data_IF_029974432313
#
_entry.id   IF_029974432313
#
_cell.length_a   1.000
_cell.length_b   1.000
_cell.length_c   1.000
_cell.angle_alpha   90.00
_cell.angle_beta   90.00
_cell.angle_gamma   90.00
#
_symmetry.space_group_name_H-M   'P 1'
#
loop_
_entity.id
_entity.type
_entity.pdbx_description
1 polymer ?
#
# COMPACT_ATOMS: atom_id res chain seq x y z
N UNK A 1 -12.16 -11.62 -2.76
CA UNK A 1 -12.99 -10.18 -3.20
C UNK A 1 -12.52 -9.33 -3.96
N UNK A 2 -13.49 -8.51 -4.43
CA UNK A 2 -13.13 -7.79 -5.66
C UNK A 2 -13.03 -6.26 -5.11
N UNK A 3 -12.01 -6.37 -4.30
CA UNK A 3 -11.93 -4.54 -3.67
C UNK A 3 -10.41 -4.29 -3.17
N UNK A 4 -10.01 -3.40 -3.02
CA UNK A 4 -8.53 -2.76 -3.08
C UNK A 4 -8.69 -1.63 -1.93
N UNK A 5 -7.41 -1.60 -1.46
CA UNK A 5 -7.03 -0.58 -0.37
C UNK A 5 -6.31 0.62 -0.84
N UNK A 6 -6.68 1.66 -1.47
CA UNK A 6 -5.66 2.75 -1.22
C UNK A 6 -5.06 3.56 0.21
N UNK A 7 -3.60 3.13 0.01
CA UNK A 7 -2.99 4.46 1.28
C UNK A 7 -3.25 5.45 0.51
N UNK A 8 -3.69 6.51 1.29
CA UNK A 8 -3.64 8.01 0.79
C UNK A 8 -2.46 9.08 1.42
N UNK A 9 -2.02 9.74 0.88
CA UNK A 9 -0.85 10.18 0.60
C UNK A 9 -0.80 11.52 2.09
N UNK A 10 -0.25 12.63 2.20
CA UNK A 10 -0.11 13.98 3.39
C UNK A 10 -1.02 14.55 3.30
N UNK A 11 -1.85 14.04 2.28
CA UNK A 11 -3.41 15.16 2.45
C UNK A 11 -4.00 14.35 2.26
N UNK A 12 -4.76 13.38 2.97
CA UNK A 12 -5.86 12.36 2.40
C UNK A 12 -6.86 12.78 1.98
N UNK A 13 -7.74 14.17 2.71
CA UNK A 13 -8.77 14.27 1.31
C UNK A 13 -8.57 14.62 0.59
N UNK A 14 -7.51 15.02 0.28
CA UNK A 14 -7.59 14.93 -1.58
C UNK A 14 -7.36 13.94 -2.32
N UNK A 15 -6.79 13.43 -1.94
CA UNK A 15 -6.47 12.12 -2.04
C UNK A 15 -7.73 11.20 -2.58
N UNK A 16 -8.95 11.20 -1.40
CA UNK A 16 -10.35 10.70 -1.31
C UNK A 16 -10.85 11.28 -2.70
N UNK A 17 -10.93 12.66 -2.57
CA UNK A 17 -12.05 13.31 -3.49
C UNK A 17 -11.10 13.20 -5.11
N UNK A 18 -10.13 12.77 -5.36
CA UNK A 18 -9.13 11.91 -6.34
C UNK A 18 -9.72 10.49 -6.48
N UNK A 19 -10.23 9.97 -5.85
CA UNK A 19 -10.32 8.70 -6.28
C UNK A 19 -12.04 8.63 -6.07
N UNK A 20 -13.23 9.56 -5.93
CA UNK A 20 -14.26 9.92 -5.72
C UNK A 20 -14.37 10.41 -7.29
N UNK A 21 -13.56 11.44 -7.38
CA UNK A 21 -14.04 11.87 -8.96
C UNK A 21 -12.91 10.57 -10.02
N UNK A 22 -12.44 10.05 -9.96
CA UNK A 22 -12.11 9.15 -10.41
C UNK A 22 -12.61 7.87 -11.25
N UNK A 23 -13.47 7.26 -9.99
CA UNK A 23 -14.01 5.93 -10.34
C UNK A 23 -15.53 6.18 -9.58
N UNK A 24 -16.04 7.42 -8.73
CA UNK A 24 -17.48 7.39 -8.43
C UNK A 24 -17.61 7.28 -6.81
N UNK A 25 -18.45 8.36 -6.36
CA UNK A 25 -18.15 8.63 -4.88
C UNK A 25 -19.09 6.83 -4.23
N UNK A 26 -19.60 6.57 -5.10
CA UNK A 26 -20.26 5.19 -4.43
C UNK A 26 -19.65 3.95 -4.74
N UNK A 27 -18.27 4.03 -5.32
CA UNK A 27 -17.43 2.77 -5.41
C UNK A 27 -16.23 3.01 -4.01
N UNK A 28 -16.38 4.22 -3.55
CA UNK A 28 -14.97 4.65 -2.51
C UNK A 28 -15.51 4.92 -0.86
N UNK A 29 -15.24 4.08 -0.23
CA UNK A 29 -15.69 3.57 1.08
C UNK A 29 -13.94 4.27 1.86
N UNK A 30 -14.17 5.18 2.76
CA UNK A 30 -12.92 5.85 3.82
C UNK A 30 -13.10 4.67 4.58
N UNK A 31 -11.50 4.78 4.88
CA UNK A 31 -11.26 3.48 6.45
C UNK A 31 -10.13 4.14 7.09
N UNK A 32 -10.73 4.79 8.41
CA UNK A 32 -10.05 5.37 9.01
C UNK A 32 -9.72 6.64 8.40
N UNK A 33 -8.54 7.39 8.37
CA UNK A 33 -7.91 8.78 8.23
C UNK A 33 -6.86 8.51 7.23
N UNK A 34 -6.51 7.65 6.36
CA UNK A 34 -5.07 7.74 6.10
C UNK A 34 -5.42 6.43 4.63
N UNK A 35 -6.88 5.83 4.44
CA UNK A 35 -7.04 4.87 3.90
C UNK A 35 -8.36 4.94 2.77
N UNK A 36 -8.63 4.10 1.66
CA UNK A 36 -9.78 4.23 1.21
C UNK A 36 -10.14 2.68 0.63
N UNK A 37 -10.87 2.20 0.92
CA UNK A 37 -11.61 1.07 0.19
C UNK A 37 -12.13 1.90 -1.36
N UNK A 38 -11.77 0.73 -2.38
CA UNK A 38 -12.26 0.80 -3.58
C UNK A 38 -13.10 -0.15 -4.35
N UNK A 39 -14.13 -0.21 -4.33
CA UNK A 39 -15.13 -1.41 -5.03
C UNK A 39 -14.55 -1.67 -6.33
N UNK A 40 -13.40 -2.02 -6.77
CA UNK A 40 -12.72 -2.29 -7.87
C UNK A 40 -11.36 -2.96 -7.57
N UNK A 41 -11.58 -4.25 -8.43
CA UNK A 41 -10.28 -5.30 -8.43
C UNK A 41 -8.95 -4.43 -8.37
N UNK A 42 -8.12 -5.04 -7.67
CA UNK A 42 -6.59 -4.03 -8.21
C UNK A 42 -6.16 -3.77 -9.76
N UNK A 43 -6.30 -4.67 -10.44
CA UNK A 43 -5.97 -4.55 -11.47
C UNK A 43 -6.83 -3.84 -12.29
N UNK A 44 -8.38 -3.15 -12.14
CA UNK A 44 -9.09 -2.20 -12.29
C UNK A 44 -8.45 -0.89 -11.86
N UNK A 45 -7.74 -0.63 -11.15
CA UNK A 45 -7.42 1.04 -10.88
C UNK A 45 -6.27 1.43 -11.61
N UNK A 46 -6.44 2.38 -11.91
CA UNK A 46 -5.51 3.26 -13.06
C UNK A 46 -4.48 3.56 -11.81
N UNK A 47 -3.43 2.84 -11.38
CA UNK A 47 -3.05 3.84 -10.51
C UNK A 47 -1.62 4.81 -10.68
N UNK A 48 -1.20 4.48 -11.52
CA UNK A 48 0.01 5.87 -12.41
C UNK A 48 -1.02 7.14 -12.46
N UNK A 49 -2.41 6.76 -12.63
CA UNK A 49 -3.17 8.16 -12.60
C UNK A 49 -3.17 8.67 -11.41
N UNK A 50 -2.91 8.28 -10.47
CA UNK A 50 -3.56 8.53 -8.80
C UNK A 50 -2.32 9.58 -8.44
N UNK A 51 -2.24 10.88 -8.04
CA UNK A 51 -1.46 11.89 -7.26
C UNK A 51 -1.30 11.87 -5.79
N UNK A 52 -2.53 11.15 -5.08
CA UNK A 52 -2.94 11.02 -3.98
C UNK A 52 -2.77 10.06 -3.18
N UNK A 53 -2.62 9.17 -3.82
CA UNK A 53 -2.41 7.32 -3.48
C UNK A 53 -1.02 7.40 -3.56
N UNK A 54 -0.23 7.09 -2.47
CA UNK A 54 1.10 6.25 -2.27
C UNK A 54 1.17 4.71 -2.78
N UNK A 55 0.15 4.16 -1.92
CA UNK A 55 -0.12 2.73 -2.15
C UNK A 55 -1.22 2.43 -2.74
N UNK A 56 -1.17 0.68 -3.42
CA UNK A 56 -2.49 0.29 -3.81
C UNK A 56 -2.51 -0.90 -2.90
N UNK A 57 -3.09 -1.73 -2.61
CA UNK A 57 -3.43 -3.28 -2.27
C UNK A 57 -4.13 -3.79 -2.76
N UNK A 58 -4.71 -5.11 -2.93
CA UNK A 58 -5.59 -6.26 -2.87
C UNK A 58 -6.09 -6.51 -1.68
N UNK A 59 -7.59 -6.69 -1.30
CA UNK A 59 -7.73 -6.88 0.10
C UNK A 59 -7.82 -8.09 0.15
N UNK A 60 -7.42 -8.98 1.40
CA UNK A 60 -6.87 -10.64 1.53
C UNK A 60 -8.22 -11.04 2.05
N UNK A 61 -8.26 -10.44 3.24
CA UNK A 61 -9.67 -10.92 4.18
C UNK A 61 -9.83 -10.08 5.23
N UNK A 62 -10.58 -10.09 5.65
CA UNK A 62 -11.08 -9.28 7.20
C UNK A 62 -11.25 -10.48 8.14
N UNK A 63 -10.58 -9.79 9.79
CA UNK A 63 -10.21 -10.48 10.33
C UNK A 63 -11.46 -9.69 11.58
N UNK A 64 -12.37 -10.26 12.48
CA UNK A 64 -12.95 -9.65 13.71
C UNK A 64 -11.94 -9.89 14.62
N UNK A 65 -11.19 -8.85 14.73
CA UNK A 65 -10.66 -8.44 16.22
C UNK A 65 -9.95 -7.47 15.62
N UNK A 66 -9.22 -6.58 16.81
CA UNK A 66 -8.21 -5.44 16.66
C UNK A 66 -6.90 -5.65 17.01
N UNK A 67 -6.61 -6.91 17.57
CA UNK A 67 -5.79 -7.16 18.51
C UNK A 67 -4.39 -7.24 17.16
N UNK A 68 -3.43 -7.10 17.24
CA UNK A 68 -2.22 -7.46 16.46
C UNK A 68 -1.40 -8.97 16.22
N UNK A 69 -1.75 -9.61 17.48
CA UNK A 69 -1.94 -11.37 17.92
C UNK A 69 -2.77 -11.75 16.67
N UNK A 70 -4.15 -11.56 16.52
CA UNK A 70 -4.94 -12.15 15.54
C UNK A 70 -4.24 -11.90 14.23
N UNK A 71 -4.05 -11.54 13.82
CA UNK A 71 -2.97 -10.87 12.33
C UNK A 71 -2.07 -12.15 12.39
N UNK A 72 -1.16 -11.92 13.25
CA UNK A 72 0.18 -13.22 13.32
C UNK A 72 -0.32 -14.35 12.92
N UNK A 73 -1.48 -14.82 13.86
CA UNK A 73 -2.07 -16.39 14.08
C UNK A 73 -2.75 -16.06 12.40
N UNK A 74 -3.45 -15.35 12.24
CA UNK A 74 -3.66 -15.59 10.77
C UNK A 74 -2.90 -15.74 9.24
N UNK A 75 -1.88 -14.92 9.72
CA UNK A 75 -0.78 -15.38 8.45
C UNK A 75 0.34 -16.55 9.05
N UNK A 76 0.32 -17.00 10.28
CA UNK A 76 1.21 -18.21 10.51
C UNK A 76 -0.27 -19.39 10.03
N UNK A 77 -1.00 -19.42 10.01
CA UNK A 77 -2.17 -20.70 9.74
C UNK A 77 -1.86 -20.50 8.24
N UNK A 78 -2.50 -19.45 7.20
CA UNK A 78 -2.72 -19.18 6.24
C UNK A 78 -1.67 -18.95 4.59
N UNK A 79 -0.61 -17.96 5.60
CA UNK A 79 0.34 -17.70 4.35
C UNK A 79 1.34 -19.41 3.80
N UNK A 80 1.81 -20.57 4.69
CA UNK A 80 2.21 -21.70 3.52
C UNK A 80 1.18 -21.85 2.91
N UNK A 81 0.00 -22.20 3.06
CA UNK A 81 -1.14 -22.65 1.43
C UNK A 81 -0.92 -21.72 0.55
N UNK A 82 -0.79 -20.56 0.86
CA UNK A 82 -0.57 -19.09 -0.57
C UNK A 82 0.92 -19.11 -0.93
N UNK A 83 1.45 -19.90 -0.25
CA UNK A 83 3.33 -19.19 -0.86
C UNK A 83 3.50 -20.13 -2.58
N UNK A 84 2.74 -21.16 -3.07
CA UNK A 84 2.76 -21.94 -4.06
C UNK A 84 2.11 -20.98 -5.21
N UNK A 85 1.48 -19.68 -5.34
CA UNK A 85 0.98 -18.61 -6.00
C UNK A 85 2.39 -17.55 -6.26
N UNK A 86 3.28 -17.43 -5.71
CA UNK A 86 4.83 -17.18 -5.95
C UNK A 86 5.43 -17.57 -6.50
N UNK A 87 5.83 -17.01 -8.19
CA UNK A 87 6.92 -17.77 -8.96
C UNK A 87 8.22 -18.66 -8.20
N UNK A 88 9.37 -19.02 -8.42
CA UNK A 88 10.23 -19.28 -7.80
C UNK A 88 11.47 -18.48 -7.49
N UNK A 89 11.96 -18.20 -6.59
CA UNK A 89 12.65 -17.11 -5.45
C UNK A 89 12.96 -16.63 -4.68
N UNK A 90 13.74 -15.66 -4.35
CA UNK A 90 13.84 -15.11 -2.42
C UNK A 90 12.35 -14.48 -2.58
N UNK A 91 11.52 -14.35 -1.70
CA UNK A 91 10.54 -13.64 -0.91
C UNK A 91 11.18 -12.36 -0.54
N UNK A 92 10.48 -11.36 -0.72
CA UNK A 92 10.85 -10.02 -0.05
C UNK A 92 9.44 -8.87 0.77
N UNK A 93 9.49 -9.86 2.12
CA UNK A 93 8.62 -9.42 3.01
C UNK A 93 8.53 -8.21 3.40
N UNK A 94 7.92 -7.41 3.96
CA UNK A 94 7.04 -6.11 4.74
C UNK A 94 6.41 -6.09 5.18
N UNK A 95 5.86 -4.88 6.10
CA UNK A 95 5.04 -4.67 6.70
C UNK A 95 4.26 -2.87 7.28
N UNK A 96 3.01 -2.49 6.77
CA UNK A 96 2.78 -1.40 7.17
C UNK A 96 1.54 -1.68 7.99
N UNK A 97 1.39 -1.14 8.69
CA UNK A 97 0.35 -1.48 9.81
C UNK A 97 -0.51 0.28 10.35
N UNK A 98 -1.25 0.06 10.51
CA UNK A 98 -2.47 1.84 9.95
C UNK A 98 -3.63 1.27 11.63
N UNK A 99 -3.70 2.17 12.71
CA UNK A 99 -4.33 2.37 13.83
C UNK A 99 -4.83 1.45 14.63
N UNK A 100 -3.47 0.13 14.26
CA UNK A 100 -3.46 -0.95 15.03
C UNK A 100 -2.55 -0.79 16.41
N UNK A 101 -2.76 -0.86 17.66
CA UNK A 101 -1.63 -1.06 19.06
C UNK A 101 -0.56 -1.73 18.11
N UNK A 102 1.02 -1.67 18.08
CA UNK A 102 2.18 -2.57 17.75
C UNK A 102 2.86 -1.37 17.52
N UNK A 103 4.14 -1.91 18.72
CA UNK A 103 5.56 -1.13 18.22
C UNK A 103 6.41 -1.59 17.48
N UNK A 104 7.08 -0.95 17.02
CA UNK A 104 8.70 -1.13 15.65
C UNK A 104 9.03 -2.39 15.93
N UNK A 105 9.54 -2.53 17.72
CA UNK A 105 9.94 -3.84 17.99
C UNK A 105 9.37 -4.64 18.10
N UNK A 106 7.96 -4.72 18.07
CA UNK A 106 7.12 -5.86 18.01
C UNK A 106 6.42 -6.16 16.21
N UNK A 107 6.45 -5.01 15.57
CA UNK A 107 6.55 -5.46 13.92
C UNK A 107 7.78 -6.39 13.71
N UNK A 108 8.83 -5.87 13.80
CA UNK A 108 9.94 -6.49 13.50
C UNK A 108 10.21 -7.93 13.97
N UNK A 109 9.93 -8.09 14.92
CA UNK A 109 9.72 -9.23 15.86
C UNK A 109 8.78 -10.11 14.90
N UNK A 110 7.36 -9.69 14.82
CA UNK A 110 6.64 -10.67 13.65
C UNK A 110 6.80 -10.70 12.28
N UNK A 111 7.94 -9.78 11.60
CA UNK A 111 8.41 -10.39 11.03
C UNK A 111 9.85 -11.32 10.51
N UNK A 112 10.34 -11.48 11.69
CA UNK A 112 11.16 -12.37 11.96
C UNK A 112 10.45 -13.98 12.19
N UNK A 113 9.59 -13.97 12.70
CA UNK A 113 8.30 -14.81 13.16
C UNK A 113 7.58 -15.72 12.03
N UNK A 114 7.13 -14.56 11.02
CA UNK A 114 6.65 -15.19 9.73
C UNK A 114 7.95 -15.75 8.79
N UNK A 115 8.68 -14.96 8.69
CA UNK A 115 10.22 -15.55 7.69
C UNK A 115 10.64 -16.90 8.25
N UNK A 116 9.95 -17.51 9.75
CA UNK A 116 10.49 -18.72 10.11
C UNK A 116 9.56 -20.02 9.29
N UNK A 117 8.30 -19.32 9.29
CA UNK A 117 6.99 -19.71 8.64
C UNK A 117 7.43 -20.50 7.18
N UNK A 118 7.83 -18.91 6.65
CA UNK A 118 8.13 -18.88 5.49
C UNK A 118 9.12 -20.31 4.56
N UNK A 119 10.40 -20.16 6.03
CA UNK A 119 11.10 -21.22 5.45
C UNK A 119 10.71 -22.65 5.61
N UNK A 120 10.10 -22.64 6.74
CA UNK A 120 9.76 -24.03 6.82
C UNK A 120 8.77 -24.64 6.01
N UNK A 121 8.16 -23.98 5.17
CA UNK A 121 7.22 -23.92 3.89
C UNK A 121 8.45 -24.15 2.77
N UNK A 122 9.66 -24.48 3.10
CA UNK A 122 10.47 -24.27 1.91
C UNK A 122 10.90 -23.14 1.15
N UNK A 123 10.54 -22.14 1.05
CA UNK A 123 10.57 -20.73 0.06
C UNK A 123 11.78 -20.07 1.27
N UNK A 124 12.44 -19.30 0.31
CA UNK A 124 13.63 -18.56 1.01
C UNK A 124 13.23 -16.97 1.06
N UNK A 125 13.22 -16.44 1.91
CA UNK A 125 12.99 -14.97 2.22
C UNK A 125 13.42 -13.99 3.43
N UNK A 126 13.60 -12.74 2.58
CA UNK A 126 13.99 -11.32 3.32
C UNK A 126 12.94 -11.04 3.80
N UNK A 127 13.51 -10.58 4.90
CA UNK A 127 12.44 -9.25 5.54
C UNK A 127 13.30 -7.53 5.57
N UNK A 128 12.30 -6.56 4.95
CA UNK A 128 12.33 -5.76 5.07
C UNK A 128 12.19 -4.80 6.78
N UNK A 129 13.53 -4.43 7.15
CA UNK A 129 12.61 -3.89 8.48
C UNK A 129 12.51 -2.29 8.47
N UNK A 130 11.55 -2.28 9.53
CA UNK A 130 10.44 -1.24 10.20
C UNK A 130 11.45 -0.41 11.10
N UNK A 131 11.46 0.58 10.60
CA UNK A 131 11.82 2.10 11.47
C UNK A 131 10.94 2.81 12.08
N UNK A 132 9.50 2.60 11.19
CA UNK A 132 8.66 2.95 11.35
C UNK A 132 7.23 1.83 11.57
N UNK A 133 6.06 2.35 11.61
CA UNK A 133 4.46 1.27 11.34
C UNK A 133 5.03 1.05 9.76
N UNK A 134 4.67 1.95 9.44
CA UNK A 134 4.61 1.94 7.95
C UNK A 134 5.96 1.70 6.64
N UNK A 135 6.24 1.10 5.68
CA UNK A 135 7.44 1.34 4.86
C UNK A 135 7.46 2.54 4.17
N UNK A 136 8.50 3.58 3.83
CA UNK A 136 8.52 4.24 3.18
C UNK A 136 7.38 4.04 1.49
N UNK A 137 7.62 4.26 0.57
CA UNK A 137 8.01 4.25 -0.91
C UNK A 137 9.06 4.13 -1.41
N UNK A 138 10.00 4.34 -0.64
CA UNK A 138 11.31 3.86 -1.17
C UNK A 138 11.94 3.15 -0.28
N UNK A 139 11.79 2.42 0.66
CA UNK A 139 11.65 1.06 1.10
C UNK A 139 11.06 -0.02 0.71
N UNK A 140 9.67 -0.23 0.36
CA UNK A 140 9.27 -1.00 -0.63
C UNK A 140 10.08 -1.01 -2.13
N UNK A 141 9.58 0.66 -3.03
CA UNK A 141 10.47 0.54 -3.99
C UNK A 141 12.10 0.10 -4.06
N UNK A 142 13.05 -0.06 -3.48
CA UNK A 142 14.49 -0.47 -3.52
C UNK A 142 14.08 -1.82 -3.02
N UNK A 143 13.58 -2.25 -2.42
CA UNK A 143 13.64 -3.42 -1.75
C UNK A 143 12.63 -4.86 -2.49
N UNK A 144 12.07 -3.88 -3.62
CA UNK A 144 11.13 -4.75 -4.33
C UNK A 144 9.84 -5.37 -3.75
N UNK A 145 9.31 -4.80 -2.74
CA UNK A 145 8.41 -5.78 -1.75
C UNK A 145 7.09 -5.69 -3.08
N UNK A 146 6.76 -4.73 -3.80
CA UNK A 146 5.90 -5.16 -4.67
C UNK A 146 5.92 -5.43 -6.42
N UNK A 147 7.14 -6.29 -6.72
CA UNK A 147 7.29 -7.15 -7.59
C UNK A 147 7.04 -8.69 -7.60
N UNK A 148 7.44 -9.60 -8.28
CA UNK A 148 7.37 -10.75 -8.69
C UNK A 148 7.21 -11.85 -7.46
N UNK A 149 8.07 -11.46 -6.38
CA UNK A 149 8.46 -12.42 -5.57
C UNK A 149 8.16 -11.13 -4.19
N UNK A 150 7.47 -10.03 -4.39
CA UNK A 150 7.43 -9.12 -3.29
C UNK A 150 6.00 -9.68 -2.33
N UNK A 151 6.17 -9.91 -1.02
CA UNK A 151 5.10 -9.65 -0.24
C UNK A 151 4.94 -8.76 0.75
N UNK A 152 4.54 -7.75 0.32
CA UNK A 152 3.99 -6.38 1.64
C UNK A 152 2.90 -6.23 1.64
N UNK A 153 2.22 -6.60 3.27
CA UNK A 153 1.26 -6.59 3.48
C UNK A 153 0.78 -4.90 3.85
N UNK A 154 -0.04 -4.78 3.79
CA UNK A 154 -1.26 -3.16 4.31
C UNK A 154 -1.95 -4.03 5.79
N UNK A 155 -2.30 -3.51 6.52
CA UNK A 155 -2.92 -4.03 7.58
C UNK A 155 -3.81 -3.05 8.61
N UNK A 156 -4.86 -2.95 8.20
CA UNK A 156 -5.34 -1.40 8.43
C UNK A 156 -6.79 -1.53 9.19
N UNK A 157 -6.59 -0.85 10.39
CA UNK A 157 -7.97 -1.37 11.86
C UNK A 157 -9.27 -0.38 11.14
N UNK A 158 -9.91 -1.48 11.05
CA UNK A 158 -11.40 -1.11 10.28
C UNK A 158 -12.72 -1.17 11.35
N UNK A 159 -13.08 -0.26 11.85
CA UNK A 159 -13.65 -0.06 13.56
C UNK A 159 -13.18 -1.27 14.47
N UNK A 160 -14.20 -2.46 14.42
CA UNK A 160 -14.15 -3.29 15.59
C UNK A 160 -13.09 -4.87 14.84
N UNK A 161 -12.60 -4.51 13.36
CA UNK A 161 -11.89 -5.15 12.52
C UNK A 161 -10.70 -4.99 11.73
N UNK A 162 -10.10 -5.70 11.24
CA UNK A 162 -8.58 -5.52 10.59
C UNK A 162 -8.89 -5.94 9.19
N UNK A 163 -8.66 -5.25 8.29
CA UNK A 163 -8.04 -5.06 6.66
C UNK A 163 -7.02 -5.64 6.53
N UNK A 164 -6.26 -7.08 6.59
CA UNK A 164 -5.20 -7.73 5.88
C UNK A 164 -5.81 -7.85 4.22
N UNK A 165 -4.37 -6.77 3.94
CA UNK A 165 -4.44 -6.95 2.36
C UNK A 165 -2.55 -6.49 2.12
N UNK A 166 -2.46 -7.26 0.73
CA UNK A 166 -1.03 -7.60 0.13
C UNK A 166 -1.29 -6.00 -0.97
N UNK A 167 -0.13 -5.17 -0.75
CA UNK A 167 0.35 -4.25 -1.52
C UNK A 167 0.73 -4.54 -2.92
N UNK A 168 0.02 -4.10 -3.75
CA UNK A 168 0.27 -4.47 -5.48
C UNK A 168 1.07 -3.39 -6.31
N UNK A 169 0.85 -2.11 -5.57
CA UNK A 169 1.52 -0.76 -6.47
C UNK A 169 1.54 -0.50 -5.35
N UNK A 170 2.92 0.39 -5.71
CA UNK A 170 3.63 1.64 -5.10
C UNK A 170 3.89 3.10 -5.84
N UNK A 171 3.84 4.09 -5.25
CA UNK A 171 4.25 5.06 -5.94
C UNK A 171 5.42 5.78 -6.45
N UNK A 172 5.23 5.66 -7.68
CA UNK A 172 7.04 5.84 -8.20
C UNK A 172 7.47 6.95 -8.06
N UNK A 173 8.75 7.64 -6.93
CA UNK A 173 8.78 8.38 -6.74
C UNK A 173 9.95 8.84 -6.97
N UNK A 174 10.57 7.97 -8.05
CA UNK A 174 11.76 8.46 -9.12
C UNK A 174 11.46 9.20 -10.30
N UNK A 175 9.90 9.01 -10.76
CA UNK A 175 9.44 8.96 -11.90
C UNK A 175 8.63 10.89 -10.72
N UNK A 176 8.53 11.00 -10.01
CA UNK A 176 8.00 12.10 -9.44
C UNK A 176 9.34 13.37 -9.56
N UNK A 177 10.59 12.71 -8.44
CA UNK A 177 11.31 13.41 -8.82
C UNK A 177 11.66 13.59 -9.87
N UNK A 178 11.49 12.89 -11.03
CA UNK A 178 12.10 13.44 -12.56
C UNK A 178 11.59 14.45 -13.12
N UNK A 179 10.39 14.60 -13.04
CA UNK A 179 9.01 15.43 -13.66
C UNK A 179 9.48 16.42 -13.03
N UNK A 180 9.76 16.63 -11.33
CA UNK A 180 10.11 18.02 -10.63
C UNK A 180 11.30 18.34 -11.06
N UNK A 181 12.61 17.95 -10.66
CA UNK A 181 13.96 18.48 -11.54
C UNK A 181 14.26 18.52 -12.77
N UNK A 182 14.09 17.52 -13.63
CA UNK A 182 14.31 17.52 -15.23
C UNK A 182 13.31 18.25 -15.79
N UNK A 183 12.91 19.67 -15.31
CA UNK A 183 11.78 20.65 -16.20
C UNK A 183 12.68 21.32 -16.93
N UNK A 184 12.60 21.34 -18.37
CA UNK A 184 13.26 22.33 -19.18
C UNK A 184 13.39 24.16 -18.87
N UNK A 185 12.81 24.40 -18.01
CA UNK A 185 12.51 25.81 -17.84
C UNK A 185 11.54 25.57 -15.88
N UNK A 186 12.58 26.04 -15.43
CA UNK A 186 12.61 26.12 -13.47
C UNK A 186 12.25 27.54 -12.73
N UNK A 187 11.17 27.91 -12.84
CA UNK A 187 11.20 28.87 -12.08
C UNK A 187 10.87 28.87 -10.18
N UNK A 188 12.49 28.72 -9.54
CA UNK A 188 12.19 28.11 -8.07
C UNK A 188 12.23 29.59 -7.31
N UNK A 189 11.69 31.11 -8.39
CA UNK A 189 11.67 32.14 -7.68
C UNK A 189 10.28 32.51 -7.26
N UNK A 190 9.38 31.58 -7.78
CA UNK A 190 7.85 31.78 -7.74
C UNK A 190 7.59 30.63 -6.74
N UNK A 191 8.10 29.31 -6.32
CA UNK A 191 7.89 28.44 -6.32
C UNK A 191 6.87 27.36 -7.25
N UNK A 192 7.05 26.38 -7.41
CA UNK A 192 6.69 25.46 -8.29
C UNK A 192 5.71 24.48 -7.50
N UNK A 193 4.69 24.05 -8.33
CA UNK A 193 3.31 23.64 -7.76
C UNK A 193 4.14 22.30 -8.11
N UNK A 194 3.80 20.95 -6.78
CA UNK A 194 4.48 20.01 -6.89
C UNK A 194 3.92 18.94 -7.81
N UNK A 195 4.73 17.86 -8.51
CA UNK A 195 3.58 17.33 -9.94
C UNK A 195 2.88 16.31 -9.01
N UNK A 196 3.03 15.60 -8.20
CA UNK A 196 1.48 14.79 -7.11
C UNK A 196 0.45 15.77 -7.21
N UNK A 197 0.75 17.09 -7.00
CA UNK A 197 -0.07 17.83 -6.58
C UNK A 197 -1.16 18.76 -7.78
N UNK A 198 -0.61 18.93 -8.87
CA UNK A 198 -0.74 19.04 -10.37
C UNK A 198 -1.74 18.22 -10.58
N UNK A 199 -1.42 16.77 -10.59
CA UNK A 199 -1.98 15.44 -10.79
C UNK A 199 -3.47 15.11 -10.32
N UNK A 200 -3.06 15.48 -8.96
CA UNK A 200 -4.11 15.54 -8.39
C UNK A 200 -5.73 16.39 -9.07
N UNK A 201 -4.55 17.88 -9.26
CA UNK A 201 -5.74 19.32 -9.50
C UNK A 201 -6.21 18.47 -10.87
N UNK A 202 -5.60 18.19 -12.13
CA UNK A 202 -6.14 17.53 -13.34
C UNK A 202 -6.86 16.21 -13.03
N UNK A 203 -7.18 15.47 -12.25
CA UNK A 203 -8.15 14.35 -11.69
C UNK A 203 -9.24 14.82 -11.30
N UNK A 204 -9.34 15.64 -10.29
CA UNK A 204 -10.90 16.70 -9.72
C UNK A 204 -10.76 17.34 -11.10
N UNK A 205 -10.79 17.85 -11.71
CA UNK A 205 -10.87 18.66 -12.96
C UNK A 205 -11.90 17.99 -13.57
N UNK A 206 -12.35 16.31 -13.51
CA UNK A 206 -13.40 15.44 -14.01
C UNK A 206 -13.34 15.43 -16.00
N UNK A 207 -12.32 15.31 -16.44
CA UNK A 207 -11.92 15.00 -17.73
C UNK A 207 -12.33 13.51 -17.58
N UNK A 208 -13.23 12.63 -17.47
CA UNK A 208 -13.94 11.52 -18.04
C UNK A 208 -13.60 11.38 -19.43
N UNK A 209 -12.61 10.31 -19.68
CA UNK A 209 -12.36 9.97 -20.61
C UNK A 209 -11.92 8.54 -20.13
N UNK A 210 -13.66 7.50 -20.16
CA UNK A 210 -13.22 5.81 -19.43
C UNK A 210 -12.41 5.31 -20.99
#
# INVERSE_FOLDING_TARGET
MKQSLALLGRQPALGLAELESLYGAEAITPVGRETALIDLHHSEVNFDRLGGSIKLAKVLTRIDSTAWSAVMKHLKTNLPDHLHYFPEGKLRLGFNVIGIKVGVSELNRSGLEIKKVIKQAGRSVRVVPNTDQQLSSAQSLHNQTTGPTGLEFLVVRDGNSILLCQVTQVQDINAYAARDQKRPKRDARVGMLPPKLAQIIVNLAGTHTV
#
